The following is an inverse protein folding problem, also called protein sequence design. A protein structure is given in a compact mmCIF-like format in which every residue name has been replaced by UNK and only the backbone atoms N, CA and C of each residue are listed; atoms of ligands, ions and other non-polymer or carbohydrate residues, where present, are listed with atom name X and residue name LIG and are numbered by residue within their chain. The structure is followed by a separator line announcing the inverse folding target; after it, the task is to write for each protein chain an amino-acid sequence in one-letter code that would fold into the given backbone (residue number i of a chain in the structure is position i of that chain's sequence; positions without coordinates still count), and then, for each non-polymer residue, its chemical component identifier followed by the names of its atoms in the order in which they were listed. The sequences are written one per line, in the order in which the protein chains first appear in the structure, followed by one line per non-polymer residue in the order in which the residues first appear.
data_IF_875227794822
#
_entry.id   IF_875227794822
#
_cell.length_a   1.000
_cell.length_b   1.000
_cell.length_c   1.000
_cell.angle_alpha   90.00
_cell.angle_beta   90.00
_cell.angle_gamma   90.00
#
_symmetry.space_group_name_H-M   'P 1'
#
loop_
_entity.id
_entity.type
_entity.pdbx_description
1 polymer ?
#
# COMPACT_ATOMS: atom_id res chain seq x y z
N UNK A 1 -13.45 -2.76 5.22
CA UNK A 1 -11.90 -3.46 4.23
C UNK A 1 -10.59 -3.63 5.69
N UNK A 2 -10.30 -5.14 4.88
CA UNK A 2 -9.06 -5.96 5.85
C UNK A 2 -8.35 -5.99 5.46
N UNK A 3 -6.63 -6.60 5.64
CA UNK A 3 -5.67 -6.24 5.30
C UNK A 3 -5.43 -7.69 4.22
N UNK A 4 -6.65 -8.91 4.37
CA UNK A 4 -6.62 -10.07 4.05
C UNK A 4 -7.35 -9.68 2.39
N UNK A 5 -7.80 -8.72 2.72
CA UNK A 5 -8.66 -8.18 1.41
C UNK A 5 -7.54 -7.65 0.69
N UNK A 6 -6.92 -6.77 0.85
CA UNK A 6 -5.78 -6.52 0.16
C UNK A 6 -5.16 -7.60 -0.48
N UNK A 7 -4.30 -8.42 0.63
CA UNK A 7 -3.73 -9.58 0.28
C UNK A 7 -4.14 -10.48 -1.05
N UNK A 8 -5.62 -10.83 -1.16
CA UNK A 8 -5.94 -11.38 -2.20
C UNK A 8 -6.45 -10.28 -3.22
N UNK A 9 -6.52 -9.36 -2.95
CA UNK A 9 -6.32 -8.37 -4.30
C UNK A 9 -4.93 -8.07 -5.17
N UNK A 10 -3.59 -8.06 -4.36
CA UNK A 10 -2.48 -8.32 -4.48
C UNK A 10 -1.92 -9.41 -5.58
N UNK A 11 -2.58 -11.03 -4.83
CA UNK A 11 -2.27 -12.10 -5.67
C UNK A 11 -3.23 -12.28 -7.04
N UNK A 12 -4.38 -11.56 -6.84
CA UNK A 12 -5.49 -11.71 -7.89
C UNK A 12 -4.35 -10.63 -9.33
N UNK A 13 -4.38 -10.01 -8.78
CA UNK A 13 -3.32 -9.00 -9.72
C UNK A 13 -2.07 -9.14 -10.45
N UNK A 14 -1.54 -10.23 -9.51
CA UNK A 14 -0.53 -11.31 -9.93
C UNK A 14 0.99 -11.19 -9.31
N UNK A 15 0.84 -10.82 -8.14
CA UNK A 15 1.80 -10.46 -7.16
C UNK A 15 1.98 -11.79 -6.46
N UNK A 16 3.09 -12.57 -6.94
CA UNK A 16 3.35 -13.77 -5.83
C UNK A 16 3.73 -13.51 -4.37
N UNK A 17 3.09 -14.32 -3.61
CA UNK A 17 2.83 -14.49 -1.86
C UNK A 17 4.01 -14.98 -1.40
N UNK A 18 5.02 -15.64 -2.40
CA UNK A 18 6.61 -15.91 -2.32
C UNK A 18 7.38 -16.31 -3.15
N UNK A 19 8.72 -15.52 -2.89
CA UNK A 19 9.77 -15.82 -3.69
C UNK A 19 9.82 -17.21 -3.91
N UNK A 20 10.60 -17.85 -5.49
CA UNK A 20 10.81 -19.09 -5.82
C UNK A 20 12.01 -19.57 -4.40
N UNK A 21 12.00 -18.55 -3.57
CA UNK A 21 13.12 -18.58 -2.47
C UNK A 21 12.95 -18.78 -1.17
N UNK A 22 11.43 -18.84 -1.13
CA UNK A 22 10.95 -18.81 0.04
C UNK A 22 10.74 -17.68 0.96
N UNK A 23 11.13 -16.57 0.83
CA UNK A 23 11.42 -15.49 1.23
C UNK A 23 9.74 -14.81 1.05
N UNK A 24 9.44 -13.94 1.84
CA UNK A 24 8.32 -12.74 1.92
C UNK A 24 8.61 -11.90 0.34
N UNK A 25 7.18 -11.96 -0.50
CA UNK A 25 7.53 -11.38 -1.31
C UNK A 25 6.83 -10.20 -1.16
N UNK A 26 6.35 -9.41 -2.66
CA UNK A 26 5.61 -8.10 -2.68
C UNK A 26 4.46 -7.94 -2.18
N UNK A 27 3.74 -9.20 -1.70
CA UNK A 27 2.11 -8.91 -0.87
C UNK A 27 2.32 -8.85 0.11
N UNK A 28 3.63 -9.08 1.13
CA UNK A 28 3.95 -9.06 2.28
C UNK A 28 4.39 -7.63 2.58
N UNK A 29 5.30 -7.16 1.60
CA UNK A 29 5.97 -5.97 1.66
C UNK A 29 4.93 -5.03 1.74
N UNK A 30 3.77 -4.74 0.48
CA UNK A 30 3.44 -3.70 0.56
C UNK A 30 1.83 -3.78 1.49
N UNK A 31 1.92 -4.80 2.36
CA UNK A 31 0.69 -5.14 3.26
C UNK A 31 1.24 -4.00 4.59
N UNK A 32 3.10 -4.37 4.96
CA UNK A 32 3.74 -3.92 5.50
C UNK A 32 3.93 -1.91 5.45
N UNK A 33 4.68 -1.88 3.94
CA UNK A 33 4.24 -0.46 4.02
C UNK A 33 2.90 0.30 3.90
N UNK A 34 1.92 -0.24 3.46
CA UNK A 34 0.20 -0.04 3.96
C UNK A 34 0.40 0.48 5.26
N UNK A 35 0.41 -0.47 6.68
CA UNK A 35 0.11 -0.69 8.15
C UNK A 35 1.48 0.77 8.20
N UNK A 36 2.72 0.93 7.76
CA UNK A 36 3.95 1.82 8.12
C UNK A 36 2.82 3.03 7.82
N UNK A 37 2.59 3.53 6.79
CA UNK A 37 1.96 4.67 6.51
C UNK A 37 0.48 4.94 7.43
N UNK A 38 -0.23 4.00 7.65
CA UNK A 38 -1.45 4.00 8.64
C UNK A 38 -1.07 4.56 9.79
N UNK A 39 0.27 3.80 10.18
CA UNK A 39 0.67 4.87 12.03
C UNK A 39 1.42 5.95 11.83
N UNK A 40 1.70 6.44 10.65
CA UNK A 40 2.69 7.89 10.09
C UNK A 40 1.35 8.96 10.42
N UNK A 41 0.57 8.34 9.26
CA UNK A 41 -0.60 9.38 9.49
C UNK A 41 -1.98 8.99 10.48
N UNK A 42 -1.80 8.37 11.50
CA UNK A 42 -2.29 8.19 12.57
C UNK A 42 -3.60 7.57 12.38
N UNK A 43 -3.88 7.01 11.52
CA UNK A 43 -5.12 6.14 10.73
C UNK A 43 -5.47 5.01 11.36
N UNK A 44 -6.53 4.68 11.61
CA UNK A 44 -7.00 3.78 12.89
C UNK A 44 -6.99 2.32 12.12
N UNK A 45 -7.88 2.71 10.93
CA UNK A 45 -7.69 1.47 10.09
C UNK A 45 -7.99 1.48 8.76
N UNK A 46 -7.98 0.35 8.14
CA UNK A 46 -8.23 0.21 6.61
C UNK A 46 -9.35 1.17 5.21
N UNK A 47 -10.16 1.26 6.84
CA UNK A 47 -11.62 1.80 5.60
C UNK A 47 -11.23 3.30 6.07
N UNK A 48 -10.67 3.94 7.50
CA UNK A 48 -10.84 5.34 7.10
C UNK A 48 -9.14 5.78 6.57
N UNK A 49 -8.07 4.47 5.95
CA UNK A 49 -7.88 4.60 4.93
C UNK A 49 -8.02 5.15 3.56
N UNK A 50 -9.31 4.50 3.57
CA UNK A 50 -9.54 4.11 2.04
C UNK A 50 -10.47 5.57 2.20
N UNK A 51 -11.22 5.96 2.84
CA UNK A 51 -11.57 6.80 2.74
C UNK A 51 -11.14 8.50 2.28
N UNK A 52 -9.26 8.02 2.58
CA UNK A 52 -8.61 9.54 2.43
C UNK A 52 -7.59 9.24 1.21
N UNK A 53 -7.84 7.44 0.61
CA UNK A 53 -6.58 7.45 -0.18
C UNK A 53 -5.95 7.94 -1.41
N UNK A 54 -7.00 9.09 -1.93
CA UNK A 54 -6.20 9.75 -3.14
C UNK A 54 -5.98 11.09 -2.15
N UNK A 55 -5.88 11.51 -1.03
CA UNK A 55 -5.25 12.90 -0.29
C UNK A 55 -3.86 11.76 0.24
N UNK A 56 -3.92 10.67 0.02
CA UNK A 56 -2.32 9.93 0.90
C UNK A 56 -1.62 9.47 -0.69
N UNK A 57 -2.18 9.39 -1.51
CA UNK A 57 -1.36 8.88 -2.60
C UNK A 57 -0.64 10.37 -3.08
N UNK A 58 -1.27 11.33 -3.19
CA UNK A 58 -1.44 13.09 -3.20
C UNK A 58 0.18 13.24 -2.43
N UNK A 59 -0.34 13.01 -1.26
CA UNK A 59 0.74 13.34 -0.34
C UNK A 59 2.46 12.76 -0.50
N UNK A 60 1.78 11.03 -0.57
CA UNK A 60 3.32 10.50 -0.97
C UNK A 60 3.28 10.62 -2.29
N UNK A 61 2.95 11.28 -3.26
CA UNK A 61 3.51 11.12 -4.35
C UNK A 61 5.00 12.04 -4.85
N UNK A 62 5.02 12.10 -6.26
CA UNK A 62 6.58 12.58 -6.27
C UNK A 62 6.50 14.46 -6.47
N UNK A 63 5.04 14.91 -6.05
CA UNK A 63 5.37 16.20 -5.72
C UNK A 63 4.67 16.66 -3.87
N UNK A 64 4.04 15.62 -3.92
CA UNK A 64 3.59 15.71 -2.30
C UNK A 64 4.59 15.94 -1.47
N UNK A 65 3.95 16.60 -0.19
CA UNK A 65 4.74 16.93 1.33
C UNK A 65 5.37 15.61 1.71
N UNK A 66 5.20 14.36 1.40
CA UNK A 66 5.72 13.10 1.87
C UNK A 66 6.93 12.11 1.28
N UNK A 67 6.69 13.23 -0.17
CA UNK A 67 7.31 12.43 -1.02
C UNK A 67 8.72 11.72 -1.28
N UNK A 68 9.47 12.28 -0.40
CA UNK A 68 10.59 11.99 0.07
C UNK A 68 10.72 10.14 0.71
N UNK A 69 9.79 10.42 1.96
CA UNK A 69 9.40 8.96 2.06
C UNK A 69 8.52 8.04 1.42
N UNK A 70 7.48 8.45 0.25
CA UNK A 70 7.13 7.65 -0.61
C UNK A 70 7.92 6.99 -1.71
N UNK A 71 8.78 7.86 -2.10
CA UNK A 71 10.38 7.56 -2.71
C UNK A 71 11.21 6.36 -2.74
N UNK A 72 11.01 5.96 -0.75
CA UNK A 72 11.69 5.25 -0.21
C UNK A 72 11.54 3.78 -1.08
N UNK A 73 12.76 3.14 -0.89
CA UNK A 73 12.67 1.52 -1.57
C UNK A 73 12.76 1.54 -3.25
N UNK A 74 12.80 2.47 -3.64
CA UNK A 74 12.64 2.09 -5.07
C UNK A 74 11.11 2.84 -5.39
N UNK A 75 10.40 3.54 -4.54
CA UNK A 75 8.86 4.13 -4.52
C UNK A 75 7.89 3.09 -3.89
N UNK A 76 8.73 1.97 -3.67
CA UNK A 76 7.90 0.78 -3.04
C UNK A 76 6.50 1.28 -1.60
N UNK A 77 6.90 2.60 -1.32
CA UNK A 77 5.80 3.37 -0.18
C UNK A 77 4.74 2.94 -1.18
N UNK A 78 5.01 4.46 -2.02
CA UNK A 78 4.07 5.03 -2.88
C UNK A 78 3.16 4.06 -3.75
N UNK A 79 3.59 3.09 -4.00
CA UNK A 79 3.03 1.89 -5.26
C UNK A 79 2.52 1.02 -4.41
N UNK A 80 2.86 0.90 -2.82
CA UNK A 80 1.89 0.31 -2.44
C UNK A 80 0.44 0.90 -2.26
N UNK A 81 0.76 2.05 -1.76
CA UNK A 81 -0.61 3.16 -1.88
C UNK A 81 -1.13 3.04 -3.03
N UNK A 82 -0.91 3.36 -4.24
CA UNK A 82 -1.51 3.28 -5.31
C UNK A 82 -2.14 2.10 -5.66
N UNK A 83 -1.40 0.75 -4.95
CA UNK A 83 -2.30 -0.59 -5.29
C UNK A 83 -3.64 -0.77 -4.48
N UNK A 84 -3.05 0.05 -3.09
CA UNK A 84 -4.46 0.24 -2.31
C UNK A 84 -5.73 0.66 -2.98
N UNK A 85 -4.92 2.03 -3.49
CA UNK A 85 -6.03 3.19 -4.17
C UNK A 85 -6.63 2.60 -5.00
N UNK A 86 -6.51 1.13 -5.83
CA UNK A 86 -6.47 0.22 -7.11
C UNK A 86 -7.50 -0.35 -6.56
N UNK A 87 -7.10 -1.02 -5.25
CA UNK A 87 -8.82 -1.86 -4.40
C UNK A 87 -9.81 -0.74 -4.64
N UNK A 88 -9.28 0.17 -3.44
CA UNK A 88 -10.89 0.76 -3.18
C UNK A 88 -11.36 1.40 -4.46
N UNK A 89 -11.21 1.09 -6.20
CA UNK A 89 -12.03 1.65 -6.65
C UNK A 89 -12.14 0.54 -7.85
N UNK A 90 -11.90 -0.86 -7.64
CA UNK A 90 -12.55 -2.00 -7.26
C UNK A 90 -13.72 -2.42 -6.76
N UNK A 91 -14.12 -1.86 -5.61
CA UNK A 91 -15.35 -1.75 -4.82
C UNK A 91 -16.75 -0.98 -5.04
#
# INVERSE_FOLDING_TARGET
MTMDDFKEFLIRTGYSERTPAGNPSTVYDYQKRVQTICEREHIPDLDSLAARIDEIERKYAENGEESEFGAKSHNAYINAIRRFQELCREQ
#
